data_IF_957133271818
#
_entry.id   IF_957133271818
#
_cell.length_a   1.000
_cell.length_b   1.000
_cell.length_c   1.000
_cell.angle_alpha   90.00
_cell.angle_beta   90.00
_cell.angle_gamma   90.00
#
_symmetry.space_group_name_H-M   'P 1'
#
loop_
_entity.id
_entity.type
_entity.pdbx_description
1 polymer ?
#
# COMPACT_ATOMS: atom_id res chain seq x y z
N UNK A 1 31.36 13.98 21.00
CA UNK A 1 30.89 14.62 19.82
C UNK A 1 29.83 14.07 19.65
N UNK A 2 28.61 14.67 18.86
CA UNK A 2 27.69 14.28 18.84
C UNK A 2 26.84 13.97 17.49
N UNK A 3 26.03 13.16 17.07
CA UNK A 3 25.54 12.42 15.91
C UNK A 3 24.94 13.22 14.94
N UNK A 4 25.02 14.62 15.78
CA UNK A 4 23.89 15.43 14.76
C UNK A 4 24.89 16.07 13.81
N UNK A 5 26.28 16.57 14.12
CA UNK A 5 26.98 17.30 13.05
C UNK A 5 27.76 15.78 11.65
N UNK A 6 27.62 15.05 11.81
CA UNK A 6 27.74 13.92 10.61
C UNK A 6 26.53 14.25 9.62
N UNK A 7 25.50 14.21 9.78
CA UNK A 7 24.29 14.37 9.42
C UNK A 7 24.36 15.35 8.29
N UNK A 8 24.80 16.74 8.77
CA UNK A 8 24.40 17.70 7.99
C UNK A 8 25.71 18.23 6.29
N UNK A 9 27.24 17.36 7.20
CA UNK A 9 27.96 17.62 6.02
C UNK A 9 27.87 16.22 4.97
N UNK A 10 26.71 15.70 5.53
CA UNK A 10 26.78 14.56 4.37
C UNK A 10 25.73 14.85 3.06
N UNK A 11 24.21 15.97 3.63
CA UNK A 11 23.41 16.00 2.87
C UNK A 11 24.11 17.18 1.95
N UNK A 12 24.72 18.00 2.26
CA UNK A 12 25.35 18.85 1.61
C UNK A 12 26.35 18.15 0.44
N UNK A 13 26.68 17.40 0.44
CA UNK A 13 27.85 16.51 -0.42
C UNK A 13 26.49 15.77 -1.15
N UNK A 14 25.95 15.36 -0.53
CA UNK A 14 24.59 14.38 -1.54
C UNK A 14 23.44 15.15 -2.43
N UNK A 15 23.20 16.75 -1.89
CA UNK A 15 22.89 17.83 -2.73
C UNK A 15 23.85 18.00 -3.90
N UNK A 16 25.01 18.09 -3.69
CA UNK A 16 26.05 18.54 -4.83
C UNK A 16 26.41 17.45 -5.89
N UNK A 17 26.32 16.47 -5.20
CA UNK A 17 27.46 14.96 -6.00
C UNK A 17 26.13 14.48 -6.51
N UNK A 18 25.01 14.57 -6.11
CA UNK A 18 23.99 13.57 -6.82
C UNK A 18 23.81 12.07 -6.48
N UNK A 19 24.54 11.67 -5.19
CA UNK A 19 25.09 10.08 -5.14
C UNK A 19 25.16 9.91 -3.49
N UNK A 20 24.99 8.80 -2.92
CA UNK A 20 24.98 8.59 -1.52
C UNK A 20 26.28 8.37 -1.48
N UNK A 21 27.14 9.24 -0.29
CA UNK A 21 28.42 8.69 -0.52
C UNK A 21 28.55 7.52 0.60
N UNK A 22 27.76 6.72 0.86
CA UNK A 22 28.02 5.24 2.04
C UNK A 22 27.47 4.24 1.03
N UNK A 23 26.67 4.40 0.48
CA UNK A 23 25.71 3.05 -1.02
C UNK A 23 26.30 3.61 -2.10
N UNK A 24 26.91 4.50 -3.07
CA UNK A 24 27.75 4.91 -4.27
C UNK A 24 26.14 5.16 -5.15
N UNK A 25 24.89 5.15 -4.69
CA UNK A 25 23.87 5.22 -5.72
C UNK A 25 23.82 6.23 -6.55
N UNK A 26 23.32 6.31 -7.29
CA UNK A 26 22.54 7.75 -7.73
C UNK A 26 21.73 8.33 -6.91
N UNK A 27 21.28 8.99 -6.58
CA UNK A 27 19.78 10.19 -5.87
C UNK A 27 18.78 10.15 -7.00
N UNK A 28 17.74 10.13 -6.64
CA UNK A 28 16.48 10.77 -7.92
C UNK A 28 16.81 12.14 -6.93
N UNK A 29 15.97 12.60 -8.13
CA UNK A 29 15.56 14.36 -8.20
C UNK A 29 14.58 14.77 -6.66
N UNK A 30 13.81 13.51 -6.08
CA UNK A 30 12.73 14.30 -5.06
C UNK A 30 13.97 14.28 -3.81
N UNK A 31 15.30 13.20 -4.12
CA UNK A 31 16.16 12.89 -2.72
C UNK A 31 17.24 13.97 -2.71
N UNK A 32 16.88 14.45 -3.72
CA UNK A 32 18.11 16.22 -4.09
C UNK A 32 17.82 17.26 -3.70
N UNK A 33 16.27 16.71 -3.78
CA UNK A 33 15.71 18.06 -3.24
C UNK A 33 15.59 18.25 -1.96
N UNK A 34 15.17 17.12 -1.48
CA UNK A 34 15.06 16.93 -0.04
C UNK A 34 16.94 17.07 0.86
N UNK A 35 17.67 16.65 0.39
CA UNK A 35 19.16 17.05 0.70
C UNK A 35 19.71 18.30 0.88
N UNK A 36 19.10 18.98 -0.63
CA UNK A 36 19.05 20.54 -0.70
C UNK A 36 18.43 21.75 0.03
N UNK A 37 17.04 20.79 0.45
CA UNK A 37 16.52 21.96 1.64
C UNK A 37 17.15 21.90 3.17
N UNK A 38 17.36 20.31 3.34
CA UNK A 38 18.39 20.44 5.19
C UNK A 38 19.81 21.36 5.20
N UNK A 39 20.04 21.12 3.70
CA UNK A 39 21.57 21.99 3.82
C UNK A 39 21.10 23.81 3.88
N UNK A 40 20.03 24.36 3.48
CA UNK A 40 19.65 25.58 3.47
C UNK A 40 19.21 26.07 4.91
N UNK A 41 18.61 25.05 5.50
CA UNK A 41 17.86 25.19 6.98
C UNK A 41 19.27 25.29 7.89
N UNK A 42 20.33 24.50 7.36
CA UNK A 42 21.02 24.33 8.86
C UNK A 42 22.63 25.24 8.20
N UNK A 43 22.58 26.41 8.67
CA UNK A 43 23.26 27.70 8.34
C UNK A 43 24.97 27.43 8.24
N UNK A 44 25.80 26.33 7.25
CA UNK A 44 26.96 26.03 7.38
C UNK A 44 28.00 27.67 7.11
N UNK A 45 29.01 27.64 8.15
CA UNK A 45 29.78 28.97 7.81
C UNK A 45 30.33 28.64 6.40
N UNK A 46 30.32 29.68 5.67
CA UNK A 46 30.55 29.61 4.00
C UNK A 46 32.05 28.91 3.71
N UNK A 47 32.90 29.40 4.99
CA UNK A 47 34.49 29.06 4.30
C UNK A 47 34.57 27.17 3.79
N UNK A 48 33.74 26.58 4.62
CA UNK A 48 33.58 24.89 3.96
C UNK A 48 33.07 24.70 2.98
N UNK A 49 32.58 25.54 2.09
CA UNK A 49 31.47 25.16 0.84
C UNK A 49 32.97 25.08 -0.20
N UNK A 50 32.97 26.48 -0.09
CA UNK A 50 34.14 26.72 -0.68
C UNK A 50 35.20 25.31 -1.63
N UNK A 51 35.46 24.99 -0.88
CA UNK A 51 36.77 23.85 -1.14
C UNK A 51 36.12 22.63 -2.17
N UNK A 52 34.69 22.38 -1.56
CA UNK A 52 34.07 21.48 -2.57
C UNK A 52 33.57 21.54 -3.95
N UNK A 53 33.15 23.19 -4.23
CA UNK A 53 33.07 23.99 -5.47
C UNK A 53 34.04 23.83 -6.08
N UNK A 54 35.10 23.65 -5.49
CA UNK A 54 36.28 23.89 -6.74
C UNK A 54 36.78 22.33 -7.17
N UNK A 55 36.08 21.62 -6.47
CA UNK A 55 36.72 19.92 -7.11
C UNK A 55 35.32 19.59 -8.03
N UNK A 56 34.27 20.45 -8.53
CA UNK A 56 33.53 19.99 -9.20
C UNK A 56 33.26 20.59 -10.38
N UNK A 57 33.96 21.88 -10.69
CA UNK A 57 34.35 21.73 -12.24
C UNK A 57 35.23 21.02 -13.19
N UNK A 58 35.55 20.00 -12.21
CA UNK A 58 36.64 19.07 -13.02
C UNK A 58 35.55 17.90 -13.56
N UNK A 59 34.54 17.61 -13.37
CA UNK A 59 33.78 16.36 -14.10
C UNK A 59 32.47 17.14 -14.12
N UNK A 60 32.33 17.39 -15.82
CA UNK A 60 31.61 18.43 -16.17
C UNK A 60 30.44 17.24 -16.87
N UNK A 61 28.92 17.56 -16.50
CA UNK A 61 27.79 16.90 -16.42
C UNK A 61 26.36 17.79 -16.58
N UNK A 62 26.17 18.22 -17.53
CA UNK A 62 24.97 18.60 -17.36
C UNK A 62 23.57 19.11 -16.55
N UNK A 63 23.82 19.83 -15.99
CA UNK A 63 22.54 20.73 -15.37
C UNK A 63 21.06 21.00 -16.54
N UNK A 64 19.75 20.76 -16.69
CA UNK A 64 19.25 21.91 -17.22
C UNK A 64 17.90 21.19 -16.99
N UNK A 65 17.71 21.66 -15.42
CA UNK A 65 16.94 23.17 -15.40
C UNK A 65 16.88 23.45 -14.15
N UNK A 66 17.57 23.45 -13.16
CA UNK A 66 18.53 23.81 -11.94
C UNK A 66 19.43 25.18 -12.62
N UNK A 67 19.67 25.63 -13.67
CA UNK A 67 21.03 26.63 -13.91
C UNK A 67 20.46 27.65 -13.91
N UNK A 68 18.93 28.08 -13.83
CA UNK A 68 18.68 29.45 -13.99
C UNK A 68 19.09 30.33 -12.78
N UNK A 69 19.35 29.41 -11.74
CA UNK A 69 19.79 29.82 -10.25
C UNK A 69 21.16 30.60 -10.39
N UNK A 70 21.75 29.62 -11.06
CA UNK A 70 23.45 29.75 -10.97
C UNK A 70 23.41 30.65 -11.70
N UNK A 71 23.39 30.52 -13.46
CA UNK A 71 23.96 31.90 -14.11
C UNK A 71 23.03 32.48 -13.09
N UNK A 72 21.82 32.85 -12.83
CA UNK A 72 21.59 34.44 -12.20
C UNK A 72 22.63 34.62 -11.07
N UNK A 73 22.84 34.01 -10.35
CA UNK A 73 23.81 34.27 -9.03
C UNK A 73 25.07 34.65 -9.52
N UNK A 74 25.34 34.68 -10.98
CA UNK A 74 26.48 34.87 -11.68
C UNK A 74 26.40 35.35 -12.56
N UNK A 75 25.60 36.30 -13.02
CA UNK A 75 25.13 37.57 -13.87
C UNK A 75 26.05 38.96 -13.15
N UNK A 76 27.16 39.02 -13.65
CA UNK A 76 28.16 40.04 -13.10
C UNK A 76 29.67 39.63 -12.92
N UNK A 77 30.08 38.11 -13.58
CA UNK A 77 31.71 38.00 -13.09
C UNK A 77 32.52 38.68 -14.32
N UNK A 78 33.80 39.09 -14.10
CA UNK A 78 34.58 39.60 -14.52
C UNK A 78 35.90 39.15 -14.20
N UNK A 79 36.73 38.26 -15.44
CA UNK A 79 38.12 37.85 -14.41
C UNK A 79 39.15 39.17 -15.31
N UNK A 80 40.01 39.19 -14.10
CA UNK A 80 41.14 39.90 -14.39
C UNK A 80 42.63 39.05 -15.57
N UNK A 81 43.21 39.27 -15.98
CA UNK A 81 44.18 39.00 -16.02
C UNK A 81 45.11 37.68 -15.48
N UNK A 82 45.09 38.41 -14.14
CA UNK A 82 46.16 37.61 -13.69
C UNK A 82 44.98 36.50 -12.74
N UNK A 83 43.87 35.87 -13.37
CA UNK A 83 42.59 35.24 -12.45
C UNK A 83 41.94 35.66 -11.28
N UNK A 84 42.09 36.75 -11.43
CA UNK A 84 41.21 37.05 -10.13
C UNK A 84 39.74 37.19 -10.61
N UNK A 85 39.34 36.78 -9.55
CA UNK A 85 37.09 36.91 -9.94
C UNK A 85 36.56 38.28 -9.28
N UNK A 86 36.26 38.87 -9.85
CA UNK A 86 35.34 40.26 -9.24
C UNK A 86 34.08 40.06 -9.55
N UNK A 87 33.46 39.58 -8.34
CA UNK A 87 31.84 39.57 -8.33
C UNK A 87 31.05 40.59 -7.34
N UNK A 88 30.65 41.46 -8.38
CA UNK A 88 28.88 42.67 -7.43
C UNK A 88 28.69 41.40 -6.60
N UNK A 89 28.48 41.60 -5.69
CA UNK A 89 27.49 41.13 -4.41
C UNK A 89 26.14 41.75 -4.49
N UNK A 90 25.17 40.80 -4.78
CA UNK A 90 23.47 41.14 -4.93
C UNK A 90 23.60 40.89 -3.07
N UNK A 91 22.72 42.11 -3.09
CA UNK A 91 22.74 42.26 -1.20
C UNK A 91 21.62 41.09 -0.65
N UNK A 92 21.93 40.62 0.60
CA UNK A 92 21.46 39.24 1.25
C UNK A 92 19.43 39.72 1.31
N UNK A 93 19.43 41.16 0.96
CA UNK A 93 17.74 41.26 1.25
C UNK A 93 16.67 40.27 0.04
N UNK A 94 17.73 40.13 -0.74
CA UNK A 94 16.54 39.79 -2.52
C UNK A 94 16.46 38.28 -2.78
N UNK A 95 17.90 37.86 -2.04
CA UNK A 95 17.45 36.39 -1.57
C UNK A 95 16.63 36.06 -0.81
N UNK A 96 16.63 36.58 1.15
CA UNK A 96 15.55 36.58 1.85
C UNK A 96 13.99 36.41 0.92
N UNK A 97 14.04 37.47 0.19
CA UNK A 97 12.52 37.73 -0.03
C UNK A 97 12.39 36.93 -1.32
N UNK A 98 13.10 36.14 -1.82
CA UNK A 98 13.04 35.15 -2.94
C UNK A 98 12.29 33.82 -2.11
N UNK A 99 13.41 33.53 -1.38
CA UNK A 99 13.73 32.17 -0.38
C UNK A 99 12.33 32.11 0.48
N UNK A 100 11.69 33.53 0.72
CA UNK A 100 10.25 33.55 1.54
C UNK A 100 9.15 33.31 0.68
N UNK A 101 9.69 34.09 -0.64
CA UNK A 101 8.00 33.65 -1.53
C UNK A 101 7.65 32.57 -2.55
N UNK A 102 9.10 31.12 -2.41
CA UNK A 102 9.08 30.32 -2.87
C UNK A 102 8.84 29.10 -1.69
N UNK A 103 9.34 29.30 -0.47
CA UNK A 103 8.47 28.68 1.14
C UNK A 103 6.98 28.76 0.59
N UNK A 104 6.00 30.53 0.45
CA UNK A 104 5.04 30.76 0.42
C UNK A 104 4.00 29.81 -0.70
N UNK A 105 4.97 29.81 -1.61
CA UNK A 105 4.54 29.39 -3.12
C UNK A 105 4.16 27.14 -3.03
N UNK A 106 5.22 27.10 -2.06
CA UNK A 106 5.41 25.29 -2.04
C UNK A 106 4.59 25.09 -0.83
N UNK A 107 4.83 26.03 0.03
CA UNK A 107 3.84 25.55 1.83
C UNK A 107 1.95 25.76 0.89
N UNK A 108 1.81 26.75 0.22
CA UNK A 108 0.60 27.14 -0.16
C UNK A 108 0.31 25.63 -1.02
N UNK A 109 1.25 24.95 -2.20
CA UNK A 109 1.11 23.80 -2.87
C UNK A 109 1.18 22.75 -2.25
N UNK A 110 1.49 22.56 -1.29
CA UNK A 110 1.59 21.50 -0.22
C UNK A 110 -0.17 21.07 0.44
N UNK A 111 -0.37 22.47 0.98
CA UNK A 111 -1.66 22.73 1.73
C UNK A 111 -2.89 22.55 0.69
N UNK A 112 -2.86 22.85 -0.52
CA UNK A 112 -3.74 22.29 -1.77
C UNK A 112 -3.69 20.84 -1.77
N UNK A 113 -2.77 20.44 -1.82
CA UNK A 113 -2.76 19.18 -1.79
C UNK A 113 -2.95 18.16 -0.85
N UNK A 114 -2.66 18.41 0.34
CA UNK A 114 -3.08 18.47 1.70
C UNK A 114 -4.36 18.35 1.49
N UNK A 115 -5.22 19.42 1.41
CA UNK A 115 -6.75 20.08 1.66
C UNK A 115 -7.37 18.92 0.13
N UNK A 116 -6.59 18.56 -0.94
CA UNK A 116 -7.00 17.75 -1.62
C UNK A 116 -7.49 16.21 -1.50
N UNK A 117 -6.18 15.86 -0.68
CA UNK A 117 -6.26 14.63 0.12
C UNK A 117 -7.83 14.42 1.04
N UNK A 118 -7.65 15.50 1.84
CA UNK A 118 -8.68 15.24 3.10
C UNK A 118 -9.92 15.66 2.31
N UNK A 119 -10.02 16.42 1.58
CA UNK A 119 -11.33 16.35 0.45
C UNK A 119 -11.91 15.13 0.20
N UNK A 120 -10.53 14.62 -0.53
CA UNK A 120 -10.83 13.15 -1.21
C UNK A 120 -11.16 11.68 0.00
N UNK A 121 -10.30 11.98 1.06
CA UNK A 121 -10.92 11.63 2.69
C UNK A 121 -11.89 11.72 2.64
N UNK A 122 -12.91 12.85 2.70
CA UNK A 122 -14.05 13.58 3.19
C UNK A 122 -15.41 13.50 2.51
N UNK A 123 -14.72 13.11 0.97
CA UNK A 123 -15.43 12.33 0.29
C UNK A 123 -15.84 11.11 0.37
N UNK A 124 -15.07 10.00 1.02
CA UNK A 124 -15.43 8.98 1.59
C UNK A 124 -16.04 8.59 3.10
N UNK A 125 -16.13 10.02 3.61
CA UNK A 125 -16.91 9.78 4.57
C UNK A 125 -18.38 10.03 4.55
N UNK A 126 -19.16 9.24 3.54
CA UNK A 126 -20.39 9.05 3.54
C UNK A 126 -21.29 7.68 3.85
N UNK A 127 -20.59 6.41 4.57
CA UNK A 127 -20.97 5.40 5.69
C UNK A 127 -20.22 5.21 6.71
N UNK A 128 -20.22 5.85 8.22
CA UNK A 128 -19.74 5.16 9.00
C UNK A 128 -19.08 3.77 9.07
N UNK A 129 -18.13 3.73 8.93
CA UNK A 129 -17.74 2.23 9.09
C UNK A 129 -16.03 1.91 9.29
N UNK A 130 -14.97 1.86 9.76
CA UNK A 130 -14.16 1.12 9.77
C UNK A 130 -13.83 -0.50 9.04
N UNK A 131 -12.61 -0.75 8.44
CA UNK A 131 -12.36 -2.36 8.10
C UNK A 131 -13.52 -3.23 8.85
N UNK A 132 -14.07 -4.24 8.43
CA UNK A 132 -15.07 -5.10 9.16
C UNK A 132 -13.92 -6.09 9.77
N UNK A 133 -13.49 -6.03 11.57
CA UNK A 133 -12.94 -7.14 12.16
C UNK A 133 -12.37 -8.06 11.78
N UNK A 134 -10.80 -8.47 11.43
CA UNK A 134 -10.39 -9.72 11.76
C UNK A 134 -9.41 -9.99 12.45
N UNK A 135 -9.16 -11.12 13.07
CA UNK A 135 -8.69 -11.91 13.69
C UNK A 135 -7.61 -13.32 12.91
N UNK A 136 -6.46 -13.36 13.49
CA UNK A 136 -5.05 -13.93 13.33
C UNK A 136 -5.83 -15.46 13.57
N UNK A 137 -6.11 -16.26 13.09
CA UNK A 137 -6.36 -17.66 13.67
C UNK A 137 -5.59 -18.11 14.57
N UNK A 138 -6.01 -18.73 15.71
CA UNK A 138 -5.72 -19.75 16.54
C UNK A 138 -5.27 -21.03 16.66
N UNK A 139 -3.94 -21.59 16.27
CA UNK A 139 -3.72 -22.61 16.12
C UNK A 139 -4.46 -23.70 16.89
N UNK A 140 -4.38 -23.48 18.43
CA UNK A 140 -4.69 -24.50 19.06
C UNK A 140 -6.80 -24.16 19.57
N UNK A 141 -7.32 -23.04 19.41
CA UNK A 141 -8.27 -23.00 19.85
C UNK A 141 -9.43 -22.72 17.86
N UNK A 142 -8.49 -22.76 16.61
CA UNK A 142 -9.27 -23.04 15.75
C UNK A 142 -8.71 -24.24 15.10
N UNK A 143 -8.14 -25.23 15.63
CA UNK A 143 -7.75 -26.49 15.40
C UNK A 143 -8.67 -26.89 14.18
N UNK A 144 -9.77 -27.45 14.35
CA UNK A 144 -10.75 -27.58 13.62
C UNK A 144 -10.77 -27.40 12.14
N UNK A 145 -10.70 -25.51 11.95
CA UNK A 145 -10.97 -25.12 11.16
C UNK A 145 -9.63 -25.50 10.08
N UNK A 146 -8.50 -25.17 10.78
CA UNK A 146 -7.22 -25.72 10.12
C UNK A 146 -7.24 -27.10 9.81
N UNK A 147 -7.60 -28.41 10.47
CA UNK A 147 -8.07 -29.54 10.10
C UNK A 147 -8.68 -29.76 8.98
N UNK A 148 -10.26 -28.69 8.64
CA UNK A 148 -10.89 -29.03 7.78
C UNK A 148 -10.14 -28.25 6.23
N UNK A 149 -9.79 -27.20 6.63
CA UNK A 149 -8.86 -26.37 5.31
C UNK A 149 -7.93 -27.80 4.70
N UNK A 150 -6.74 -28.39 5.75
CA UNK A 150 -6.19 -28.97 5.38
C UNK A 150 -6.81 -30.41 4.61
N UNK A 151 -7.88 -30.58 4.83
CA UNK A 151 -8.13 -32.10 4.15
C UNK A 151 -8.71 -32.07 2.85
N UNK A 152 -9.43 -30.65 2.81
CA UNK A 152 -10.04 -30.22 1.76
C UNK A 152 -9.09 -30.07 0.45
N UNK A 153 -8.62 -28.52 1.17
CA UNK A 153 -7.05 -28.42 0.19
C UNK A 153 -6.62 -29.30 -0.32
N UNK A 154 -5.80 -30.67 0.85
CA UNK A 154 -5.15 -31.49 0.74
C UNK A 154 -5.49 -32.45 -0.74
N UNK A 155 -7.07 -32.80 -0.45
CA UNK A 155 -7.98 -33.53 -1.63
C UNK A 155 -7.58 -32.76 -3.06
N UNK A 156 -7.17 -31.85 -3.37
CA UNK A 156 -7.24 -30.79 -4.56
C UNK A 156 -5.44 -31.39 -5.27
N UNK A 157 -5.70 -31.52 -6.68
CA UNK A 157 -4.58 -31.74 -7.68
C UNK A 157 -3.50 -30.34 -6.69
N UNK A 158 -2.35 -31.05 -7.18
CA UNK A 158 -1.03 -29.95 -6.89
C UNK A 158 -1.27 -28.45 -8.04
N UNK A 159 -1.84 -28.50 -8.57
CA UNK A 159 -2.36 -26.88 -9.30
C UNK A 159 -2.98 -26.10 -8.26
N UNK A 160 -4.26 -26.76 -7.64
CA UNK A 160 -4.79 -26.11 -6.54
C UNK A 160 -4.46 -26.04 -5.64
N UNK A 161 -3.52 -27.50 -4.72
CA UNK A 161 -2.97 -27.51 -3.74
C UNK A 161 -2.11 -26.01 -3.49
N UNK A 162 -1.11 -25.94 -4.16
CA UNK A 162 0.28 -24.95 -4.29
C UNK A 162 0.11 -23.56 -4.51
N UNK A 163 -1.24 -23.15 -5.00
CA UNK A 163 -2.03 -22.07 -5.75
C UNK A 163 -2.82 -21.18 -5.24
N UNK A 164 -2.96 -20.08 -5.43
CA UNK A 164 -4.36 -19.65 -5.02
C UNK A 164 -5.06 -19.36 -3.22
N UNK A 165 -5.99 -18.41 -3.52
CA UNK A 165 -5.87 -18.48 -1.93
C UNK A 165 -7.25 -19.47 -1.70
N UNK A 166 -7.40 -20.32 -0.33
CA UNK A 166 -8.40 -21.26 -0.29
C UNK A 166 -9.37 -20.47 1.35
N UNK A 167 -10.51 -20.66 1.21
CA UNK A 167 -11.09 -20.84 2.04
C UNK A 167 -12.10 -21.58 2.65
N UNK A 168 -12.38 -21.61 3.64
CA UNK A 168 -13.31 -22.33 4.38
C UNK A 168 -14.19 -21.36 5.60
N UNK A 169 -15.67 -21.64 5.59
CA UNK A 169 -16.62 -21.21 5.90
C UNK A 169 -17.44 -22.31 7.07
N UNK A 170 -17.56 -22.46 8.38
CA UNK A 170 -18.46 -23.28 9.49
C UNK A 170 -19.78 -22.16 9.48
N UNK A 171 -20.82 -22.41 8.72
CA UNK A 171 -22.12 -21.80 8.71
C UNK A 171 -23.03 -22.27 9.61
N UNK A 172 -23.33 -21.80 10.66
CA UNK A 172 -24.80 -22.35 11.50
C UNK A 172 -26.15 -21.57 11.87
N UNK A 173 -26.64 -21.47 10.72
CA UNK A 173 -27.48 -20.28 10.65
C UNK A 173 -29.11 -20.87 10.74
N UNK A 174 -29.83 -20.85 10.73
CA UNK A 174 -31.08 -21.35 10.62
C UNK A 174 -31.89 -20.79 8.99
N UNK A 175 -31.84 -22.00 8.70
CA UNK A 175 -32.84 -21.71 6.79
C UNK A 175 -31.37 -22.40 5.77
N UNK A 176 -30.24 -22.30 6.60
CA UNK A 176 -28.80 -22.92 5.32
C UNK A 176 -28.53 -24.54 6.12
N UNK A 177 -28.86 -25.71 5.26
CA UNK A 177 -29.11 -26.84 5.36
C UNK A 177 -27.39 -27.65 5.51
N UNK A 178 -26.67 -26.57 4.73
CA UNK A 178 -25.33 -26.87 4.66
C UNK A 178 -24.25 -26.38 5.42
N UNK A 179 -23.59 -26.45 6.50
CA UNK A 179 -22.61 -25.87 7.31
C UNK A 179 -21.49 -25.92 6.98
N UNK A 180 -20.83 -26.89 6.15
CA UNK A 180 -19.34 -26.35 5.39
C UNK A 180 -18.92 -25.68 4.01
N UNK A 181 -18.50 -25.08 4.23
CA UNK A 181 -18.87 -24.29 2.66
C UNK A 181 -17.42 -23.75 2.35
N UNK A 182 -16.60 -24.03 1.09
CA UNK A 182 -15.28 -24.04 0.62
C UNK A 182 -15.18 -23.00 -0.93
N UNK A 183 -13.58 -22.48 -0.73
CA UNK A 183 -13.62 -21.47 -1.59
C UNK A 183 -12.27 -21.69 -2.23
N UNK A 184 -11.96 -21.81 -3.60
CA UNK A 184 -10.93 -21.33 -4.69
C UNK A 184 -10.76 -20.18 -5.01
N UNK A 185 -9.57 -19.17 -5.10
CA UNK A 185 -9.90 -18.34 -5.67
C UNK A 185 -9.58 -18.51 -7.35
N UNK A 186 -8.70 -19.65 -7.44
CA UNK A 186 -8.56 -19.99 -8.82
C UNK A 186 -9.40 -20.98 -9.02
N UNK A 187 -10.62 -21.51 -8.79
CA UNK A 187 -12.17 -22.36 -9.16
C UNK A 187 -13.34 -21.83 -9.05
N UNK A 188 -13.58 -21.12 -10.47
CA UNK A 188 -14.72 -20.70 -10.68
C UNK A 188 -16.31 -20.90 -10.84
N UNK A 189 -16.37 -22.32 -11.66
CA UNK A 189 -17.52 -22.99 -11.85
C UNK A 189 -17.02 -24.49 -11.81
N UNK A 190 -18.12 -25.39 -11.74
CA UNK A 190 -18.14 -26.71 -11.69
C UNK A 190 -17.89 -27.66 -13.07
N UNK A 191 -17.72 -26.70 -13.93
CA UNK A 191 -17.34 -27.05 -15.52
C UNK A 191 -16.47 -27.62 -15.58
N UNK A 192 -15.07 -27.64 -15.22
CA UNK A 192 -13.99 -28.89 -15.36
C UNK A 192 -14.21 -30.26 -14.85
N UNK A 193 -14.93 -30.60 -14.04
CA UNK A 193 -14.96 -31.26 -12.93
C UNK A 193 -14.11 -31.55 -12.20
N UNK A 194 -13.48 -30.87 -11.36
CA UNK A 194 -12.17 -30.65 -10.59
C UNK A 194 -12.64 -31.71 -9.58
N UNK A 195 -12.09 -33.04 -9.40
CA UNK A 195 -12.20 -33.87 -8.01
C UNK A 195 -12.55 -33.18 -6.58
N UNK A 196 -13.01 -33.34 -5.78
CA UNK A 196 -13.12 -32.55 -4.20
C UNK A 196 -13.53 -31.37 -4.18
N UNK A 197 -14.56 -30.52 -5.41
CA UNK A 197 -14.69 -29.42 -5.37
C UNK A 197 -16.44 -29.49 -5.64
N UNK A 198 -16.98 -30.51 -5.64
CA UNK A 198 -18.36 -30.19 -6.01
C UNK A 198 -19.05 -29.79 -5.33
N UNK A 199 -19.27 -29.40 -3.75
CA UNK A 199 -19.98 -28.89 -3.19
C UNK A 199 -19.14 -27.34 -2.78
N UNK A 200 -17.84 -26.87 -3.92
CA UNK A 200 -17.38 -26.00 -3.45
C UNK A 200 -18.43 -24.45 -3.80
N UNK A 201 -18.35 -23.26 -3.07
CA UNK A 201 -18.53 -22.24 -3.34
C UNK A 201 -18.31 -21.36 -4.63
N UNK A 202 -18.94 -21.17 -5.74
CA UNK A 202 -18.19 -20.99 -7.14
C UNK A 202 -18.50 -19.30 -7.21
N UNK A 203 -17.60 -18.89 -8.54
CA UNK A 203 -18.50 -17.36 -8.75
C UNK A 203 -20.12 -17.17 -9.13
N UNK A 204 -20.96 -16.39 -8.55
CA UNK A 204 -22.52 -16.55 -8.55
C UNK A 204 -22.73 -15.85 -10.00
N UNK A 205 -23.21 -16.30 -10.94
CA UNK A 205 -23.49 -15.25 -12.15
C UNK A 205 -24.34 -14.17 -11.72
N UNK A 206 -25.40 -13.97 -10.79
CA UNK A 206 -26.19 -13.50 -10.19
C UNK A 206 -25.84 -12.82 -8.90
N UNK A 207 -25.12 -12.14 -8.07
CA UNK A 207 -24.12 -12.09 -6.60
C UNK A 207 -25.84 -11.28 -6.11
N UNK A 208 -25.44 -11.75 -4.72
CA UNK A 208 -26.66 -10.75 -4.20
C UNK A 208 -25.55 -9.30 -3.73
N UNK A 209 -24.36 -9.93 -3.62
CA UNK A 209 -23.38 -8.62 -2.84
C UNK A 209 -22.24 -8.54 -4.05
N UNK A 210 -22.40 -7.54 -5.12
CA UNK A 210 -21.19 -7.46 -5.76
C UNK A 210 -19.87 -7.02 -5.32
N UNK A 211 -19.08 -7.64 -6.20
CA UNK A 211 -17.62 -7.55 -6.13
C UNK A 211 -17.26 -5.92 -6.31
N UNK A 212 -16.26 -4.94 -6.19
CA UNK A 212 -15.77 -4.20 -6.09
C UNK A 212 -13.99 -4.63 -6.98
N UNK A 213 -13.57 -3.03 -7.57
CA UNK A 213 -11.95 -3.03 -7.51
C UNK A 213 -11.77 -3.47 -6.02
N UNK A 214 -9.88 -3.58 -6.15
CA UNK A 214 -9.16 -3.48 -5.25
C UNK A 214 -8.25 -4.03 -5.41
N UNK A 215 -6.97 -3.27 -4.60
CA UNK A 215 -5.42 -3.98 -5.15
C UNK A 215 -5.00 -4.79 -4.79
N UNK A 216 -4.15 -5.69 -5.14
CA UNK A 216 -3.29 -6.75 -4.62
C UNK A 216 -2.67 -6.40 -3.85
N UNK A 217 -1.22 -7.38 -3.42
CA UNK A 217 -0.45 -7.41 -2.77
C UNK A 217 0.86 -6.59 -3.52
N UNK A 218 0.82 -6.65 -4.49
CA UNK A 218 1.85 -6.03 -6.04
C UNK A 218 1.31 -4.47 -6.21
N UNK A 219 -0.04 -3.79 -5.85
CA UNK A 219 -0.52 -2.80 -6.36
C UNK A 219 -1.80 -3.16 -7.82
N UNK A 220 -2.00 -4.12 -8.33
CA UNK A 220 -2.70 -4.05 -9.21
C UNK A 220 -4.15 -3.95 -8.53
N UNK A 221 -4.75 -3.42 -9.29
CA UNK A 221 -5.95 -3.32 -9.29
C UNK A 221 -7.17 -4.08 -9.82
N UNK A 222 -7.74 -4.84 -9.67
CA UNK A 222 -8.60 -6.06 -10.88
C UNK A 222 -10.32 -6.01 -9.62
N UNK A 223 -11.12 -5.98 -9.91
CA UNK A 223 -12.14 -6.70 -9.87
C UNK A 223 -12.06 -7.99 -9.11
N UNK A 224 -12.56 -8.01 -8.24
CA UNK A 224 -12.30 -9.39 -6.62
C UNK A 224 -13.72 -10.31 -6.90
N UNK A 225 -14.10 -10.15 -8.10
CA UNK A 225 -14.88 -11.46 -8.38
C UNK A 225 -14.74 -12.62 -8.16
N UNK A 226 -13.45 -13.11 -8.07
CA UNK A 226 -12.82 -13.99 -7.91
C UNK A 226 -12.65 -14.64 -6.36
N UNK A 227 -12.42 -13.52 -5.80
CA UNK A 227 -12.24 -13.91 -4.11
C UNK A 227 -12.87 -14.76 -3.55
N UNK A 228 -12.75 -15.79 -2.63
CA UNK A 228 -13.23 -16.73 -1.63
C UNK A 228 -14.25 -16.16 -1.06
N UNK A 229 -14.14 -15.24 -0.22
CA UNK A 229 -15.14 -14.54 0.63
C UNK A 229 -16.20 -13.88 -0.29
N UNK A 230 -16.19 -13.18 -1.47
CA UNK A 230 -17.10 -12.75 -2.44
C UNK A 230 -17.73 -14.06 -3.00
N UNK A 231 -17.48 -15.32 -3.31
CA UNK A 231 -17.82 -16.58 -3.41
C UNK A 231 -18.69 -17.21 -2.71
N UNK A 232 -18.03 -17.46 -1.15
CA UNK A 232 -18.99 -18.15 -0.12
C UNK A 232 -20.09 -17.08 0.54
N UNK A 233 -19.73 -15.93 0.75
CA UNK A 233 -21.09 -15.17 1.56
C UNK A 233 -22.27 -15.00 0.38
N UNK A 234 -21.91 -15.00 -0.54
CA UNK A 234 -23.11 -15.00 -1.97
C UNK A 234 -23.77 -16.42 -2.08
N UNK A 235 -22.92 -17.55 -2.26
CA UNK A 235 -23.88 -18.54 -2.08
C UNK A 235 -24.74 -18.63 -0.77
N UNK A 236 -24.03 -18.33 0.75
CA UNK A 236 -24.72 -18.49 1.86
C UNK A 236 -25.95 -17.49 1.71
N UNK A 237 -25.94 -15.83 1.15
CA UNK A 237 -26.93 -15.41 0.94
C UNK A 237 -27.61 -15.79 -0.31
N UNK A 238 -27.35 -16.31 -0.97
CA UNK A 238 -28.32 -17.03 -2.15
C UNK A 238 -29.35 -18.21 -1.13
N UNK A 239 -28.41 -19.05 -0.57
CA UNK A 239 -29.23 -20.29 0.54
C UNK A 239 -30.45 -19.54 1.22
N UNK A 240 -30.28 -18.32 1.47
CA UNK A 240 -31.15 -17.08 2.32
C UNK A 240 -32.28 -16.88 1.99
N UNK A 241 -32.09 -16.80 0.78
CA UNK A 241 -32.81 -15.98 -0.22
C UNK A 241 -33.16 -14.65 0.51
N UNK A 242 -34.71 -14.10 0.13
CA UNK A 242 -35.13 -13.35 0.66
C UNK A 242 -35.39 -13.20 2.47
N UNK A 243 -35.07 -14.20 2.85
CA UNK A 243 -35.22 -14.42 4.38
C UNK A 243 -34.16 -13.46 5.10
N UNK A 244 -34.66 -12.26 5.83
CA UNK A 244 -33.47 -11.85 6.20
C UNK A 244 -33.40 -11.49 7.74
N UNK A 245 -34.49 -12.04 8.20
CA UNK A 245 -35.01 -12.27 9.92
C UNK A 245 -34.42 -14.11 10.25
N UNK A 246 -32.97 -14.42 10.05
CA UNK A 246 -32.54 -15.11 10.45
C UNK A 246 -31.67 -15.26 11.12
N UNK A 247 -31.24 -16.19 12.00
CA UNK A 247 -30.41 -16.19 13.27
C UNK A 247 -29.23 -17.03 13.05
N UNK A 248 -27.68 -16.69 13.89
CA UNK A 248 -27.23 -17.94 13.76
C UNK A 248 -25.47 -17.14 13.55
N UNK A 249 -24.36 -18.36 13.52
CA UNK A 249 -23.38 -17.71 13.50
C UNK A 249 -22.55 -18.18 12.25
N UNK A 250 -21.61 -17.46 11.51
CA UNK A 250 -20.71 -17.78 10.15
C UNK A 250 -19.03 -17.41 10.78
N UNK A 251 -18.48 -18.29 10.82
CA UNK A 251 -16.82 -17.99 11.22
C UNK A 251 -15.96 -18.40 9.82
N UNK A 252 -16.04 -17.36 9.31
CA UNK A 252 -15.30 -17.27 7.77
C UNK A 252 -13.47 -17.73 8.29
N UNK A 253 -13.29 -18.33 7.61
CA UNK A 253 -11.50 -18.54 7.85
C UNK A 253 -10.84 -18.64 5.74
N UNK A 254 -10.30 -17.68 5.91
CA UNK A 254 -9.42 -16.94 4.35
C UNK A 254 -7.88 -16.99 4.73
N UNK A 255 -7.24 -18.05 3.87
CA UNK A 255 -5.60 -17.86 4.41
C UNK A 255 -5.14 -16.27 3.96
N UNK A 256 -5.36 -15.31 3.35
CA UNK A 256 -5.04 -14.16 3.28
C UNK A 256 -6.31 -13.06 3.53
N UNK A 257 -5.49 -12.10 4.62
CA UNK A 257 -6.25 -11.05 5.25
C UNK A 257 -7.32 -10.71 3.76
N UNK A 258 -9.16 -10.26 4.14
CA UNK A 258 -9.95 -9.47 3.58
C UNK A 258 -9.57 -8.42 2.57
N UNK A 259 -9.35 -8.33 0.97
CA UNK A 259 -9.21 -7.27 0.71
C UNK A 259 -10.52 -6.30 0.45
N UNK A 260 -10.16 -4.85 0.40
CA UNK A 260 -11.05 -3.76 0.54
C UNK A 260 -12.53 -4.18 -0.16
N UNK A 261 -12.32 -4.70 -1.01
CA UNK A 261 -13.77 -5.63 -1.80
C UNK A 261 -14.17 -6.17 -1.52
N UNK A 262 -13.90 -7.36 -0.69
CA UNK A 262 -14.65 -8.49 0.25
C UNK A 262 -14.80 -7.85 1.72
N UNK A 263 -14.33 -6.72 1.88
CA UNK A 263 -14.31 -5.57 3.22
C UNK A 263 -15.77 -5.48 3.19
N UNK A 264 -15.91 -4.67 2.37
CA UNK A 264 -17.56 -3.92 1.75
C UNK A 264 -18.65 -5.30 1.63
N UNK A 265 -18.52 -6.39 1.46
CA UNK A 265 -19.27 -7.38 0.99
C UNK A 265 -19.53 -7.73 2.32
N UNK A 266 -18.69 -8.11 3.26
CA UNK A 266 -18.79 -9.01 4.56
C UNK A 266 -19.89 -7.63 5.28
N UNK A 267 -19.81 -6.08 5.48
CA UNK A 267 -20.16 -5.13 5.93
C UNK A 267 -21.76 -4.99 5.24
N UNK A 268 -21.79 -5.58 4.15
CA UNK A 268 -22.93 -5.60 3.42
C UNK A 268 -23.66 -6.69 3.81
N UNK A 269 -23.21 -7.90 3.59
CA UNK A 269 -23.91 -9.27 4.66
C UNK A 269 -24.26 -8.91 6.04
N UNK A 270 -23.30 -8.31 7.15
CA UNK A 270 -23.59 -7.97 8.54
C UNK A 270 -24.71 -7.33 8.40
N UNK A 271 -24.93 -6.19 7.30
CA UNK A 271 -25.96 -5.13 7.77
C UNK A 271 -27.76 -5.66 6.95
N UNK A 272 -27.45 -6.73 6.36
CA UNK A 272 -28.77 -7.57 5.88
C UNK A 272 -29.46 -8.30 6.34
N UNK A 273 -27.90 -9.43 7.93
CA UNK A 273 -28.27 -10.27 8.13
C UNK A 273 -27.61 -10.01 9.89
N UNK A 274 -28.56 -8.82 10.37
CA UNK A 274 -27.96 -8.30 11.54
C UNK A 274 -28.08 -9.82 12.93
N UNK A 275 -29.03 -10.16 12.80
CA UNK A 275 -29.15 -11.46 13.38
C UNK A 275 -28.17 -12.58 13.70
N UNK A 276 -27.07 -12.49 12.57
CA UNK A 276 -25.88 -13.51 12.56
C UNK A 276 -24.87 -12.49 13.04
N UNK A 277 -24.06 -13.50 13.88
CA UNK A 277 -22.93 -13.45 14.08
C UNK A 277 -21.63 -13.37 12.99
N UNK A 278 -20.99 -12.43 12.69
CA UNK A 278 -19.73 -13.28 11.78
C UNK A 278 -18.68 -12.78 12.23
N UNK A 279 -18.04 -14.12 12.86
CA UNK A 279 -16.15 -14.01 12.83
C UNK A 279 -15.34 -13.69 11.44
N UNK A 280 -14.13 -13.12 11.36
CA UNK A 280 -13.44 -13.52 10.55
C UNK A 280 -12.17 -14.23 10.79
N UNK A 281 -11.74 -14.79 10.19
CA UNK A 281 -10.29 -15.54 10.61
C UNK A 281 -9.54 -15.14 9.08
N UNK A 282 -7.88 -15.25 9.51
CA UNK A 282 -7.25 -15.04 8.40
C UNK A 282 -5.84 -15.72 8.55
N UNK A 283 -5.15 -16.31 8.08
CA UNK A 283 -3.59 -16.75 8.17
C UNK A 283 -2.46 -16.16 8.04
N UNK A 284 -3.38 -14.81 7.94
CA UNK A 284 -1.14 -14.03 7.82
C UNK A 284 -1.54 -13.83 6.54
N UNK A 285 -1.97 -14.25 5.25
CA UNK A 285 -1.48 -14.65 3.70
C UNK A 285 -0.97 -15.58 3.87
N UNK A 286 -0.63 -16.93 4.82
CA UNK A 286 0.40 -17.84 4.93
C UNK A 286 -0.64 -19.16 4.69
N UNK A 287 -0.43 -19.82 3.69
CA UNK A 287 -1.70 -20.85 3.61
C UNK A 287 -1.19 -21.97 4.37
N UNK A 288 -2.73 -22.91 4.60
CA UNK A 288 -2.61 -23.73 5.67
C UNK A 288 -1.52 -24.71 5.38
N UNK A 289 -0.75 -24.99 6.55
CA UNK A 289 0.31 -26.18 5.90
C UNK A 289 -0.21 -27.34 6.13
N UNK A 290 0.02 -27.92 4.80
CA UNK A 290 -0.95 -29.52 4.44
C UNK A 290 0.20 -30.86 5.33
N UNK A 291 -0.83 -31.47 6.49
CA UNK A 291 -0.05 -32.13 6.57
C UNK A 291 0.47 -33.65 5.73
N UNK A 292 1.75 -33.66 5.48
CA UNK A 292 2.08 -34.64 4.74
C UNK A 292 0.77 -36.21 4.35
N UNK A 293 0.11 -36.14 3.41
CA UNK A 293 -0.75 -36.63 3.02
C UNK A 293 -0.28 -38.15 3.11
N UNK A 294 -0.46 -38.92 4.13
CA UNK A 294 0.38 -40.46 3.83
C UNK A 294 -0.97 -41.13 3.02
#
# INVERSE_FOLDING_TARGET
MQADEFIDVNDAIRAVTGTDQRTGKELSTKERLIAASWTLLNIIPVRKVLSVAGKVIKYGGKMAEGVDYVTASFKGVEVAEDGTVIGKQVGPGKLAEWVHARHAESSKKINDEIQGIEASLAKGTGDSGGRFPTKLIDPEADKHIIDKVAEARGGLSNKYKERGNFAYAEVNVTGVDKTDFYAHSGIHNSAKGIPGTEEFSFKPENPVYKATEAPDNAGNIYLRDADTEYKILNDVANRLGGNKDVTGTIRLFTEKDTCGSCNKIIQQFQKDYPNIKVEVLHNGDIPIPLENSK
#
